data_IF_836384515692
#
_entry.id   IF_836384515692
#
_cell.length_a   1.000
_cell.length_b   1.000
_cell.length_c   1.000
_cell.angle_alpha   90.00
_cell.angle_beta   90.00
_cell.angle_gamma   90.00
#
_symmetry.space_group_name_H-M   'P 1'
#
loop_
_entity.id
_entity.type
_entity.pdbx_description
1 polymer ?
#
# COMPACT_ATOMS: atom_id res chain seq x y z
N UNK A 1 -9.12 -23.00 36.51
CA UNK A 1 -8.53 -21.27 35.96
C UNK A 1 -8.00 -21.43 34.49
N UNK A 2 -8.99 -21.31 33.70
CA UNK A 2 -8.09 -20.90 32.32
C UNK A 2 -9.42 -19.74 31.69
N UNK A 3 -8.93 -18.55 31.67
CA UNK A 3 -8.90 -16.68 31.25
C UNK A 3 -9.67 -16.98 29.66
N UNK A 4 -10.58 -16.57 28.99
CA UNK A 4 -10.75 -17.01 27.43
C UNK A 4 -10.71 -15.79 27.06
N UNK A 5 -9.83 -14.87 27.79
CA UNK A 5 -10.27 -13.39 27.40
C UNK A 5 -8.91 -13.24 25.93
N UNK A 6 -9.09 -13.87 24.74
CA UNK A 6 -7.86 -13.77 24.16
C UNK A 6 -9.20 -13.97 22.59
N UNK A 7 -10.01 -14.32 22.64
CA UNK A 7 -10.89 -14.23 21.43
C UNK A 7 -11.52 -13.10 20.83
N UNK A 8 -12.07 -12.11 21.78
CA UNK A 8 -12.47 -10.79 21.28
C UNK A 8 -11.51 -9.62 20.85
N UNK A 9 -10.23 -9.89 21.22
CA UNK A 9 -9.14 -9.05 20.77
C UNK A 9 -8.64 -9.46 19.13
N UNK A 10 -8.51 -10.82 19.26
CA UNK A 10 -8.41 -10.96 17.20
C UNK A 10 -9.58 -10.84 16.52
N UNK A 11 -10.49 -10.80 16.90
CA UNK A 11 -12.30 -10.03 16.23
C UNK A 11 -12.01 -8.68 15.99
N UNK A 12 -11.52 -8.04 16.96
CA UNK A 12 -11.52 -6.79 16.89
C UNK A 12 -10.27 -5.93 15.80
N UNK A 13 -9.19 -6.59 15.87
CA UNK A 13 -8.20 -6.62 15.34
C UNK A 13 -8.45 -7.03 13.73
N UNK A 14 -8.71 -8.13 12.90
CA UNK A 14 -9.38 -8.36 11.68
C UNK A 14 -10.58 -7.37 11.35
N UNK A 15 -11.26 -6.58 12.36
CA UNK A 15 -12.06 -5.87 11.62
C UNK A 15 -11.46 -4.41 11.67
N UNK A 16 -11.02 -3.94 12.58
CA UNK A 16 -9.83 -2.92 12.00
C UNK A 16 -9.10 -3.15 10.70
N UNK A 17 -8.61 -4.39 10.17
CA UNK A 17 -7.64 -4.50 9.18
C UNK A 17 -8.23 -4.49 8.00
N UNK A 18 -9.55 -5.06 7.97
CA UNK A 18 -10.17 -5.12 6.75
C UNK A 18 -10.95 -3.79 6.42
N UNK A 19 -11.11 -2.74 7.69
CA UNK A 19 -11.57 -1.70 7.41
C UNK A 19 -10.57 -0.54 6.40
N UNK A 20 -8.84 -0.68 7.15
CA UNK A 20 -7.66 0.09 6.59
C UNK A 20 -7.81 -0.33 5.21
N UNK A 21 -8.06 -2.11 5.23
CA UNK A 21 -8.26 -1.91 3.49
C UNK A 21 -8.88 -1.77 2.79
N UNK A 22 -10.30 -1.14 2.92
CA UNK A 22 -11.52 -0.87 2.47
C UNK A 22 -10.72 1.12 1.91
N UNK A 23 -10.26 1.55 3.04
CA UNK A 23 -10.20 2.78 3.27
C UNK A 23 -8.54 3.13 1.93
N UNK A 24 -7.64 2.01 2.15
CA UNK A 24 -6.45 2.25 1.38
C UNK A 24 -7.30 1.89 -0.13
N UNK A 25 -8.06 1.22 -0.55
CA UNK A 25 -8.68 1.10 -1.74
C UNK A 25 -9.23 2.20 -1.80
N UNK A 26 -9.95 2.88 -1.51
CA UNK A 26 -10.75 3.84 -1.68
C UNK A 26 -9.95 5.42 -1.77
N UNK A 27 -8.68 5.68 -1.29
CA UNK A 27 -7.54 6.24 -1.76
C UNK A 27 -7.10 6.34 -2.69
N UNK A 28 -6.36 4.43 -3.12
CA UNK A 28 -5.92 4.39 -4.25
C UNK A 28 -6.44 4.69 -5.46
N UNK A 29 -8.15 4.24 -5.63
CA UNK A 29 -8.60 4.78 -6.54
C UNK A 29 -8.57 6.09 -7.16
N UNK A 30 -9.31 6.61 -5.85
CA UNK A 30 -8.95 8.09 -5.63
C UNK A 30 -7.22 8.80 -6.53
N UNK A 31 -6.50 8.37 -5.86
CA UNK A 31 -5.33 8.90 -6.25
C UNK A 31 -4.73 8.31 -7.96
N UNK A 32 -5.53 6.96 -8.07
CA UNK A 32 -5.26 6.77 -9.56
C UNK A 32 -6.11 7.86 -10.43
N UNK A 33 -7.40 7.91 -10.17
CA UNK A 33 -7.93 8.86 -10.90
C UNK A 33 -7.30 10.33 -10.97
N UNK A 34 -6.68 10.58 -10.41
CA UNK A 34 -6.08 11.88 -9.60
C UNK A 34 -4.58 11.45 -10.46
N UNK A 35 -4.12 11.01 -11.26
CA UNK A 35 -2.91 10.47 -11.54
C UNK A 35 -1.32 10.64 -10.98
N UNK A 36 -2.08 10.72 -9.03
CA UNK A 36 -0.93 10.68 -8.31
C UNK A 36 -0.59 9.53 -7.80
N UNK A 37 -0.66 8.42 -8.55
CA UNK A 37 0.19 7.15 -7.99
C UNK A 37 1.16 6.69 -9.39
N UNK A 38 2.10 5.99 -8.62
CA UNK A 38 3.30 5.44 -9.21
C UNK A 38 3.25 4.38 -8.88
N UNK A 39 3.74 3.42 -10.08
CA UNK A 39 3.39 1.86 -9.36
C UNK A 39 5.43 1.24 -10.04
N UNK A 40 5.66 0.62 -9.73
CA UNK A 40 6.65 -0.36 -10.24
C UNK A 40 7.96 0.11 -8.92
N UNK A 41 8.82 -0.80 -8.90
CA UNK A 41 9.78 -0.40 -7.87
C UNK A 41 10.74 0.26 -8.75
N UNK A 42 11.01 0.47 -10.12
CA UNK A 42 12.17 1.30 -10.18
C UNK A 42 12.04 2.97 -10.57
N UNK A 43 10.37 2.66 -11.30
CA UNK A 43 9.80 4.66 -11.15
C UNK A 43 9.32 4.95 -9.48
N UNK A 44 8.76 4.19 -8.75
CA UNK A 44 9.16 4.11 -7.38
C UNK A 44 10.15 4.94 -6.85
N UNK A 45 11.52 4.05 -6.96
CA UNK A 45 12.09 4.43 -7.00
C UNK A 45 13.17 5.95 -6.99
N UNK A 46 13.01 5.96 -8.45
CA UNK A 46 12.95 7.05 -9.29
C UNK A 46 12.14 8.69 -8.75
N UNK A 47 11.23 8.39 -8.22
CA UNK A 47 10.31 9.53 -7.39
C UNK A 47 10.79 9.54 -6.34
N UNK A 48 11.27 8.83 -5.33
CA UNK A 48 11.92 9.27 -4.30
C UNK A 48 12.99 9.84 -4.12
N UNK A 49 13.92 9.19 -5.73
CA UNK A 49 15.65 10.25 -5.36
C UNK A 49 15.29 11.33 -6.12
N UNK A 50 13.79 11.90 -6.30
CA UNK A 50 13.68 13.17 -6.65
C UNK A 50 12.89 14.32 -6.34
N UNK A 51 11.86 13.80 -5.90
CA UNK A 51 11.00 14.55 -4.88
C UNK A 51 10.72 13.23 -3.68
N UNK A 52 11.06 13.14 -2.75
CA UNK A 52 10.58 12.26 -1.55
C UNK A 52 9.77 12.81 -0.77
N UNK A 53 9.54 14.38 -0.57
CA UNK A 53 8.87 15.42 0.57
C UNK A 53 7.35 15.58 -0.57
N UNK A 54 7.14 15.06 -1.64
CA UNK A 54 5.87 14.80 -1.96
C UNK A 54 4.81 13.31 -2.41
N UNK A 55 6.06 12.46 -1.69
CA UNK A 55 5.78 11.08 -1.42
C UNK A 55 5.16 10.99 -0.11
N UNK A 56 3.82 10.39 0.75
CA UNK A 56 2.98 10.49 1.16
C UNK A 56 2.47 9.19 1.73
N UNK A 57 2.47 8.14 0.75
CA UNK A 57 2.53 6.88 1.38
C UNK A 57 3.14 5.92 0.05
N UNK A 58 3.02 4.70 0.80
CA UNK A 58 3.93 3.65 0.03
C UNK A 58 3.57 2.16 0.47
N UNK A 59 3.14 1.72 -0.47
CA UNK A 59 2.07 0.32 -0.77
C UNK A 59 3.36 -0.72 -1.45
N UNK A 60 3.44 -2.00 -0.52
CA UNK A 60 4.41 -3.00 -0.95
C UNK A 60 3.66 -4.08 -0.99
N UNK A 61 3.68 -5.31 -1.12
CA UNK A 61 2.71 -6.49 -1.27
C UNK A 61 4.09 -7.19 -0.28
N UNK A 62 3.33 -7.91 0.33
CA UNK A 62 3.80 -9.03 1.26
C UNK A 62 4.25 -10.09 0.14
N UNK A 63 5.45 -10.48 -0.05
CA UNK A 63 6.25 -11.93 -0.79
C UNK A 63 5.78 -12.29 -0.75
N UNK A 64 5.13 -12.60 -2.30
CA UNK A 64 4.57 -13.27 -3.50
C UNK A 64 5.26 -14.15 -4.60
N UNK A 65 6.40 -13.70 -4.37
CA UNK A 65 7.10 -13.68 -6.14
C UNK A 65 8.09 -14.26 -6.11
N UNK A 66 8.91 -15.24 -4.74
CA UNK A 66 9.41 -16.15 -4.49
C UNK A 66 11.26 -15.40 -5.14
N UNK A 67 11.19 -14.09 -5.44
CA UNK A 67 12.21 -13.52 -6.30
C UNK A 67 12.65 -13.36 -5.03
N UNK A 68 14.21 -13.05 -4.91
CA UNK A 68 14.92 -12.73 -3.81
C UNK A 68 15.38 -10.77 -4.43
N UNK A 69 15.29 -11.08 -5.50
CA UNK A 69 15.57 -9.22 -5.93
C UNK A 69 14.64 -8.19 -5.38
N UNK A 70 13.09 -9.08 -5.65
CA UNK A 70 12.46 -8.12 -5.28
C UNK A 70 12.32 -8.20 -4.17
N UNK A 71 12.25 -9.04 -3.37
CA UNK A 71 12.34 -9.36 -1.94
C UNK A 71 13.31 -7.53 -1.52
N UNK A 72 14.93 -7.95 -1.93
CA UNK A 72 16.01 -6.75 -1.61
C UNK A 72 15.56 -5.40 -1.74
N UNK A 73 14.76 -5.19 -2.96
CA UNK A 73 14.23 -3.96 -3.63
C UNK A 73 13.35 -3.72 -2.49
N UNK A 74 11.92 -4.19 -1.69
CA UNK A 74 10.99 -4.05 -1.11
C UNK A 74 11.56 -3.26 0.21
N UNK A 75 12.43 -4.31 0.54
CA UNK A 75 13.19 -3.94 1.97
C UNK A 75 13.96 -2.37 1.80
N UNK A 76 14.72 -2.36 1.07
CA UNK A 76 15.45 -1.31 0.77
C UNK A 76 14.20 -0.08 0.88
N UNK A 77 13.04 -0.17 -0.31
CA UNK A 77 11.84 0.93 -0.27
C UNK A 77 11.50 1.12 1.21
N UNK A 78 11.16 -0.23 2.08
CA UNK A 78 10.69 0.41 3.18
C UNK A 78 11.47 0.96 4.08
N UNK A 79 13.18 0.74 4.17
CA UNK A 79 14.49 1.29 4.84
C UNK A 79 14.27 3.17 4.52
N UNK A 80 13.98 3.30 2.70
CA UNK A 80 14.01 4.33 2.71
C UNK A 80 12.55 5.20 3.25
N UNK A 81 11.33 4.65 3.24
CA UNK A 81 10.33 5.22 3.08
C UNK A 81 10.19 5.84 5.17
N UNK A 82 10.79 4.52 6.03
CA UNK A 82 11.17 4.97 7.22
C UNK A 82 11.91 5.95 7.55
N UNK A 83 12.96 6.36 6.92
CA UNK A 83 13.94 7.41 6.89
C UNK A 83 13.53 8.43 6.47
N UNK A 84 12.31 8.51 5.76
CA UNK A 84 11.85 9.84 4.82
C UNK A 84 10.01 10.41 5.54
N UNK A 85 10.04 9.42 6.59
CA UNK A 85 8.47 10.04 7.80
C UNK A 85 7.58 9.42 6.53
N UNK A 86 7.58 8.54 5.32
CA UNK A 86 6.88 8.09 4.29
C UNK A 86 5.83 7.31 4.81
N UNK A 87 4.40 6.88 5.20
CA UNK A 87 3.74 5.88 5.27
C UNK A 87 3.93 4.65 4.79
N UNK A 88 4.07 3.71 5.53
CA UNK A 88 4.53 2.48 4.53
C UNK A 88 3.17 1.52 5.23
N UNK A 89 2.67 0.68 4.15
CA UNK A 89 1.22 0.05 4.19
C UNK A 89 2.48 -1.46 3.48
N UNK A 90 1.80 -2.72 3.95
CA UNK A 90 1.96 -4.13 3.59
C UNK A 90 0.85 -4.48 2.62
N UNK A 91 0.72 -5.04 2.00
CA UNK A 91 -0.57 -6.12 1.71
C UNK A 91 -0.74 -7.18 1.47
N UNK A 92 -1.34 -8.42 2.01
CA UNK A 92 -1.62 -9.57 2.11
C UNK A 92 -1.45 -9.92 0.18
N UNK A 93 -1.93 -9.26 -0.40
CA UNK A 93 -1.91 -10.29 -2.42
C UNK A 93 -2.05 -8.97 -2.99
N UNK A 94 -0.53 -9.02 -4.15
CA UNK A 94 -0.31 -8.35 -5.09
C UNK A 94 -1.37 -8.12 -6.17
N UNK A 95 -2.06 -9.66 -6.44
CA UNK A 95 -3.36 -9.45 -7.16
C UNK A 95 -4.84 -9.34 -6.86
N UNK A 96 -5.18 -9.26 -5.57
CA UNK A 96 -6.07 -7.87 -5.20
C UNK A 96 -5.78 -6.37 -5.30
N UNK A 97 -4.65 -6.02 -5.33
CA UNK A 97 -4.42 -4.73 -5.54
C UNK A 97 -4.10 -4.55 -7.09
N UNK A 98 -3.73 -5.36 -7.86
CA UNK A 98 -3.77 -5.68 -9.04
C UNK A 98 -5.40 -5.44 -9.39
N UNK A 99 -5.88 -6.04 -8.77
CA UNK A 99 -7.47 -6.07 -9.81
C UNK A 99 -8.48 -4.24 -8.95
N UNK A 100 -7.74 -3.93 -8.21
CA UNK A 100 -8.30 -2.31 -7.84
C UNK A 100 -7.39 -1.65 -8.77
N UNK A 101 -6.80 -1.26 -9.94
CA UNK A 101 -6.12 -0.62 -10.59
C UNK A 101 -6.86 -1.30 -12.18
N UNK A 102 -7.47 -0.28 -12.99
CA UNK A 102 -8.19 -0.64 -13.99
C UNK A 102 -6.76 -1.17 -14.90
N UNK A 103 -6.17 -1.78 -15.38
CA UNK A 103 -5.39 -2.41 -16.29
C UNK A 103 -6.28 -1.76 -17.32
N UNK A 104 -6.06 -1.15 -18.23
CA UNK A 104 -5.77 -0.16 -19.45
C UNK A 104 -6.46 -1.70 -20.45
N UNK A 105 -7.37 -1.77 -20.70
CA UNK A 105 -8.12 -3.24 -21.27
C UNK A 105 -7.91 -3.26 -23.31
N UNK A 106 -6.82 -2.47 -23.41
CA UNK A 106 -6.51 -1.92 -24.59
C UNK A 106 -5.35 -1.98 -24.98
N UNK A 107 -3.96 -2.86 -24.14
CA UNK A 107 -2.71 -2.92 -24.92
C UNK A 107 -2.46 -4.49 -24.82
N UNK A 108 -2.33 -5.28 -25.71
CA UNK A 108 -1.65 -6.46 -25.51
C UNK A 108 0.06 -6.52 -24.88
N UNK A 109 0.11 -5.80 -24.19
CA UNK A 109 1.75 -5.50 -24.02
C UNK A 109 1.44 -5.09 -22.00
N UNK A 110 2.32 -5.90 -21.32
CA UNK A 110 2.65 -5.05 -19.71
C UNK A 110 1.63 -5.35 -18.63
N UNK A 111 1.59 -6.39 -17.78
CA UNK A 111 0.75 -6.18 -16.46
C UNK A 111 1.17 -4.76 -16.15
N UNK A 112 0.21 -3.96 -15.11
CA UNK A 112 1.02 -3.07 -14.31
C UNK A 112 1.63 -3.81 -12.82
N UNK A 113 2.57 -3.43 -13.11
CA UNK A 113 3.77 -4.01 -12.03
C UNK A 113 3.47 -3.35 -10.55
N UNK A 114 2.26 -3.72 -10.08
CA UNK A 114 1.93 -3.39 -8.63
C UNK A 114 3.18 -3.67 -7.68
N UNK A 115 4.50 -3.76 -8.27
CA UNK A 115 5.46 -4.71 -6.67
C UNK A 115 5.85 -3.16 -6.13
N UNK A 116 5.61 -2.27 -6.17
CA UNK A 116 5.65 -1.06 -5.12
C UNK A 116 4.45 -0.24 -6.30
N UNK A 117 3.62 0.55 -4.90
CA UNK A 117 3.02 1.55 -5.58
C UNK A 117 3.12 2.63 -4.41
N UNK A 118 3.75 4.33 -5.51
CA UNK A 118 3.79 5.29 -4.63
C UNK A 118 2.69 6.40 -4.13
N UNK A 119 2.33 7.01 -3.20
CA UNK A 119 0.77 7.68 -3.65
C UNK A 119 1.51 9.08 -2.91
N UNK A 120 1.39 10.08 -3.68
CA UNK A 120 1.94 11.90 -3.47
C UNK A 120 1.15 12.29 -2.45
N UNK A 121 1.21 13.21 -2.17
CA UNK A 121 0.44 14.02 -1.08
C UNK A 121 -0.91 15.05 -1.46
N UNK A 122 -2.09 14.62 -1.40
CA UNK A 122 -3.74 15.10 -2.22
C UNK A 122 -3.50 16.48 -2.37
N UNK A 123 -3.89 17.05 -3.16
CA UNK A 123 -4.39 18.36 -3.19
C UNK A 123 -5.23 18.75 -2.52
N UNK A 124 -6.45 17.54 -2.15
CA UNK A 124 -7.40 18.09 -1.11
C UNK A 124 -7.67 16.54 -0.44
N UNK A 125 -7.16 16.89 1.20
CA UNK A 125 -7.33 15.70 1.89
C UNK A 125 -8.30 15.46 2.32
N UNK A 126 -8.81 14.34 2.18
CA UNK A 126 -9.98 13.41 2.45
C UNK A 126 -10.36 13.22 3.85
N UNK A 127 -11.33 12.95 5.24
CA UNK A 127 -11.40 12.36 6.25
C UNK A 127 -10.53 10.95 6.29
N UNK A 128 -11.16 10.30 5.32
CA UNK A 128 -10.57 8.95 5.03
C UNK A 128 -9.32 8.68 5.14
N UNK A 129 -8.43 9.89 4.19
CA UNK A 129 -7.01 9.43 4.29
C UNK A 129 -6.20 10.08 5.32
N UNK A 130 -7.02 11.42 6.05
CA UNK A 130 -6.33 11.25 7.48
C UNK A 130 -6.62 10.20 8.61
N UNK A 131 -7.71 9.58 8.58
CA UNK A 131 -7.86 8.17 9.05
C UNK A 131 -7.15 7.32 8.86
N UNK A 132 -6.89 7.40 7.44
CA UNK A 132 -5.75 5.94 6.62
C UNK A 132 -4.14 6.74 7.44
N UNK A 133 -4.08 7.88 7.57
CA UNK A 133 -2.64 8.37 7.60
C UNK A 133 -2.38 8.18 9.80
N UNK A 134 -3.38 8.11 9.98
CA UNK A 134 -3.67 7.85 12.04
C UNK A 134 -3.17 6.58 12.28
N UNK A 135 -3.74 5.03 11.27
CA UNK A 135 -2.90 3.79 11.60
C UNK A 135 -1.67 3.39 11.51
N UNK A 136 -1.09 2.92 12.33
CA UNK A 136 0.06 2.90 12.44
C UNK A 136 0.91 2.64 11.56
N UNK A 137 2.22 2.57 11.26
CA UNK A 137 3.04 1.92 10.24
C UNK A 137 3.33 0.62 10.45
N UNK A 138 3.35 -0.14 8.78
CA UNK A 138 4.05 -1.10 8.78
C UNK A 138 2.47 -1.96 9.12
N UNK A 139 1.81 -2.06 9.59
CA UNK A 139 0.28 -3.44 9.39
C UNK A 139 0.23 -3.40 8.01
N UNK A 140 0.33 -5.13 8.42
CA UNK A 140 -0.20 -5.98 7.32
C UNK A 140 -1.78 -5.55 6.85
N UNK A 141 -1.95 -5.11 5.85
CA UNK A 141 -3.25 -4.94 5.23
C UNK A 141 -3.85 -5.96 4.11
N UNK A 142 -5.14 -6.24 5.17
CA UNK A 142 -5.43 -7.20 4.29
C UNK A 142 -7.00 -6.58 3.66
N UNK A 143 -6.47 -6.46 1.97
CA UNK A 143 -7.18 -6.31 0.88
C UNK A 143 -8.35 -7.20 1.01
N UNK A 144 -9.68 -6.42 0.67
CA UNK A 144 -10.70 -7.00 0.66
C UNK A 144 -11.05 -7.53 -0.96
N UNK A 145 -11.55 -8.85 -1.24
CA UNK A 145 -11.47 -9.87 -2.35
C UNK A 145 -13.11 -8.90 -3.47
#
# INVERSE_FOLDING_TARGET
MTFPENSESIMQNEKRNTHVGRMLREVLVKAQKDDRTTFGIYECGKLLNTTPDDVTLCILPLEDNGDVTVHIHHTLMEAFCLENDIKLMKVDSLKKLEGIFPGNENSNTDAVDCSCILVTAPEQTDHVYNDLMDVADGPIVEMPA
#
